data_IF_264206057630
#
_entry.id   IF_264206057630
#
_cell.length_a   1.000
_cell.length_b   1.000
_cell.length_c   1.000
_cell.angle_alpha   90.00
_cell.angle_beta   90.00
_cell.angle_gamma   90.00
#
_symmetry.space_group_name_H-M   'P 1'
#
loop_
_entity.id
_entity.type
_entity.pdbx_description
1 polymer ?
#
# COMPACT_ATOMS: atom_id res chain seq x y z
N UNK A 1 5.33 33.12 -10.35
CA UNK A 1 6.71 32.00 -10.93
C UNK A 1 6.04 30.96 -10.70
N UNK A 2 5.78 30.79 -11.90
CA UNK A 2 5.70 28.97 -11.64
C UNK A 2 6.96 28.01 -11.00
N UNK A 3 6.82 27.70 -10.21
CA UNK A 3 7.86 26.69 -9.32
C UNK A 3 8.03 25.16 -10.39
N UNK A 4 9.44 25.02 -10.67
CA UNK A 4 9.47 23.80 -11.49
C UNK A 4 9.31 22.59 -10.66
N UNK A 5 7.88 21.86 -10.87
CA UNK A 5 8.05 21.05 -10.59
C UNK A 5 9.02 19.68 -10.76
N UNK A 6 9.85 19.82 -10.13
CA UNK A 6 10.99 18.50 -10.19
C UNK A 6 10.46 16.84 -10.74
N UNK A 7 10.65 17.10 -11.67
CA UNK A 7 10.06 15.33 -11.90
C UNK A 7 10.84 14.53 -11.59
N UNK A 8 11.10 14.24 -10.75
CA UNK A 8 12.05 12.99 -9.69
C UNK A 8 11.52 11.88 -9.86
N UNK A 9 11.72 10.70 -10.49
CA UNK A 9 10.60 9.24 -10.82
C UNK A 9 10.33 9.01 -9.31
N UNK A 10 9.38 8.29 -9.21
CA UNK A 10 9.12 7.80 -7.97
C UNK A 10 10.34 6.84 -8.11
N UNK A 11 10.15 6.70 -6.52
CA UNK A 11 11.84 6.22 -5.87
C UNK A 11 11.85 4.94 -6.33
N UNK A 12 12.28 3.85 -6.81
CA UNK A 12 12.53 2.79 -6.78
C UNK A 12 12.61 1.60 -5.90
N UNK A 13 11.60 0.67 -5.92
CA UNK A 13 11.51 -0.62 -4.81
C UNK A 13 13.08 -0.58 -4.44
N UNK A 14 13.52 -0.05 -3.24
CA UNK A 14 14.91 -0.88 -2.55
C UNK A 14 14.88 -2.06 -1.25
N UNK A 15 15.16 -3.17 -1.61
CA UNK A 15 15.18 -3.94 -0.95
C UNK A 15 15.27 -4.26 0.51
N UNK A 16 16.83 -2.75 0.52
CA UNK A 16 17.53 -2.80 1.78
C UNK A 16 16.75 -1.94 2.41
N UNK A 17 15.42 -1.38 2.46
CA UNK A 17 14.64 -0.09 3.21
C UNK A 17 13.64 -1.68 4.03
N UNK A 18 13.76 -1.00 5.31
CA UNK A 18 13.40 -2.07 6.17
C UNK A 18 11.56 -1.66 6.34
N UNK A 19 11.16 0.01 5.64
CA UNK A 19 9.77 -0.11 5.48
C UNK A 19 9.21 -0.37 4.06
N UNK A 20 10.03 -0.94 3.56
CA UNK A 20 9.49 -1.81 1.88
C UNK A 20 8.69 -3.24 2.23
N UNK A 21 7.60 -3.59 1.69
CA UNK A 21 7.70 -4.60 1.87
C UNK A 21 7.02 -5.62 1.01
N UNK A 22 6.96 -6.82 0.91
CA UNK A 22 7.02 -7.93 -0.34
C UNK A 22 5.68 -8.63 0.42
N UNK A 23 4.36 -8.80 -0.36
CA UNK A 23 3.71 -9.40 0.28
C UNK A 23 3.68 -10.61 -1.05
N UNK A 24 3.52 -11.72 -0.40
CA UNK A 24 2.80 -12.98 -1.53
C UNK A 24 1.82 -13.02 -1.42
N UNK A 25 0.76 -12.96 -2.42
CA UNK A 25 -0.90 -13.35 -2.03
C UNK A 25 -0.91 -14.94 -1.69
N UNK A 26 -1.95 -14.85 -0.69
CA UNK A 26 -2.58 -16.17 -0.33
C UNK A 26 -3.77 -16.48 -0.47
N UNK A 27 -4.66 -17.65 -0.59
CA UNK A 27 -5.80 -17.51 -1.09
C UNK A 27 -6.92 -16.60 -0.19
N UNK A 28 -6.54 -16.72 1.28
CA UNK A 28 -7.39 -16.28 2.07
C UNK A 28 -7.21 -14.70 2.10
N UNK A 29 -6.19 -14.16 1.28
CA UNK A 29 -5.29 -12.68 1.72
C UNK A 29 -6.84 -12.09 0.76
N UNK A 30 -7.03 -12.92 -0.62
CA UNK A 30 -8.26 -12.75 -1.75
C UNK A 30 -9.19 -12.66 -1.44
N UNK A 31 -9.53 -13.80 -0.49
CA UNK A 31 -11.18 -14.21 -0.24
C UNK A 31 -11.33 -13.23 1.18
N UNK A 32 -10.70 -12.61 1.95
CA UNK A 32 -10.99 -12.02 3.47
C UNK A 32 -10.66 -10.48 3.05
N UNK A 33 -9.92 -10.32 1.63
CA UNK A 33 -9.59 -8.89 1.58
C UNK A 33 -9.10 -8.66 2.63
N UNK A 34 -7.76 -8.96 3.23
CA UNK A 34 -7.21 -8.63 4.53
C UNK A 34 -5.63 -8.13 4.01
N UNK A 35 -5.28 -7.18 4.20
CA UNK A 35 -3.68 -6.73 4.03
C UNK A 35 -3.26 -6.65 5.47
N UNK A 36 -2.45 -8.16 5.13
CA UNK A 36 -1.20 -8.08 6.36
C UNK A 36 -0.20 -7.54 6.54
N UNK A 37 -0.71 -6.60 6.84
CA UNK A 37 0.30 -5.57 7.31
C UNK A 37 0.08 -4.03 7.79
N UNK A 38 0.72 -4.20 9.03
CA UNK A 38 1.85 -3.13 10.01
C UNK A 38 1.65 -3.15 11.16
N UNK A 39 3.68 -3.71 11.60
CA UNK A 39 4.02 -3.45 12.56
C UNK A 39 3.66 -2.22 13.05
N UNK A 40 2.89 -2.09 14.48
CA UNK A 40 1.68 -0.46 14.65
C UNK A 40 3.06 0.39 14.73
N UNK A 41 4.63 0.33 15.32
CA UNK A 41 5.96 1.12 15.72
C UNK A 41 5.63 2.31 14.23
N UNK A 42 5.60 1.48 13.34
CA UNK A 42 5.81 2.28 12.02
C UNK A 42 4.60 3.62 11.52
N UNK A 43 3.13 2.55 11.89
CA UNK A 43 1.99 3.51 11.61
C UNK A 43 2.04 3.78 12.70
N UNK A 44 2.08 4.00 14.24
CA UNK A 44 2.09 5.40 15.26
C UNK A 44 2.46 6.24 15.25
N UNK A 45 3.55 6.47 14.21
CA UNK A 45 4.11 7.96 14.33
C UNK A 45 3.63 8.43 12.95
N UNK A 46 3.54 7.94 11.75
CA UNK A 46 2.83 8.69 10.70
C UNK A 46 1.16 9.70 11.04
N UNK A 47 0.41 8.92 11.97
CA UNK A 47 -0.92 9.18 11.96
C UNK A 47 -1.96 9.57 13.23
N UNK A 48 -0.96 10.44 13.90
CA UNK A 48 -1.34 10.29 15.75
C UNK A 48 -2.95 10.90 15.62
N UNK A 49 -3.84 10.67 15.42
CA UNK A 49 -5.32 10.52 15.96
C UNK A 49 -5.79 9.28 16.24
N UNK A 50 -5.88 8.87 17.65
CA UNK A 50 -6.71 7.62 17.69
C UNK A 50 -8.62 7.76 17.28
N UNK A 51 -8.84 6.76 17.26
CA UNK A 51 -10.39 6.00 16.49
C UNK A 51 -11.15 6.76 15.91
N UNK A 52 -10.11 6.94 14.94
CA UNK A 52 -11.09 7.93 12.74
C UNK A 52 -9.99 6.90 11.86
N UNK A 53 -11.40 6.38 11.11
CA UNK A 53 -10.80 5.58 10.14
C UNK A 53 -9.58 6.16 8.73
N UNK A 54 -8.39 5.91 9.04
CA UNK A 54 -7.52 6.44 8.54
C UNK A 54 -7.56 6.24 6.61
N UNK A 55 -7.67 7.16 5.83
CA UNK A 55 -7.41 7.29 4.79
C UNK A 55 -5.82 7.33 4.13
N UNK A 56 -5.60 6.42 3.59
CA UNK A 56 -4.31 6.26 2.57
C UNK A 56 -4.36 6.66 1.30
N UNK A 57 -3.56 7.14 0.51
CA UNK A 57 -3.58 7.12 -0.89
C UNK A 57 -2.40 5.96 -1.22
N UNK A 58 -2.98 5.27 -2.22
CA UNK A 58 -2.38 3.79 -2.49
C UNK A 58 -2.17 4.05 -4.31
N UNK A 59 -1.10 4.39 -4.54
CA UNK A 59 -0.37 4.72 -5.76
C UNK A 59 0.36 3.41 -6.55
N UNK A 60 -0.89 2.77 -7.52
CA UNK A 60 -0.33 1.57 -8.86
C UNK A 60 1.26 2.34 -9.65
N UNK A 61 1.79 1.80 -9.58
CA UNK A 61 2.70 2.43 -10.52
C UNK A 61 2.47 1.76 -11.84
N UNK A 62 2.43 0.48 -11.84
CA UNK A 62 2.15 0.06 -13.43
C UNK A 62 0.92 0.60 -13.73
N UNK A 63 -0.30 0.87 -13.45
CA UNK A 63 -1.43 1.25 -14.03
C UNK A 63 -1.79 2.75 -13.71
N UNK A 64 -1.03 3.46 -13.07
CA UNK A 64 -0.84 4.91 -12.71
C UNK A 64 -1.78 5.56 -11.97
N UNK A 65 -2.96 4.76 -11.20
CA UNK A 65 -4.00 4.64 -10.78
C UNK A 65 -4.00 4.56 -9.11
N UNK A 66 -4.38 6.46 -8.78
CA UNK A 66 -4.50 6.24 -7.15
C UNK A 66 -5.80 5.20 -6.58
N UNK A 67 -5.69 5.11 -5.69
CA UNK A 67 -6.94 4.30 -4.67
C UNK A 67 -6.99 4.79 -3.36
N UNK A 68 -7.94 5.65 -2.98
CA UNK A 68 -7.73 5.85 -1.43
C UNK A 68 -8.46 4.44 -1.03
N UNK A 69 -7.95 4.03 0.24
CA UNK A 69 -7.84 3.04 1.01
C UNK A 69 -8.31 2.91 2.51
N UNK A 70 -9.48 2.99 3.40
CA UNK A 70 -10.01 2.94 4.47
C UNK A 70 -9.20 2.37 5.57
N UNK A 71 -8.19 2.63 6.34
CA UNK A 71 -7.79 1.31 7.15
C UNK A 71 -8.61 1.81 8.05
N UNK A 72 -9.25 0.24 8.43
CA UNK A 72 -9.48 -0.10 9.77
C UNK A 72 -9.11 -0.92 11.00
N UNK A 73 -8.64 -1.01 12.09
CA UNK A 73 -8.14 -2.07 12.90
C UNK A 73 -9.71 -3.28 13.08
N UNK A 74 -8.84 -4.13 12.91
CA UNK A 74 -9.68 -5.64 13.30
C UNK A 74 -9.07 -6.43 14.37
N UNK A 75 -9.19 -6.14 15.50
CA UNK A 75 -8.49 -7.47 16.32
C UNK A 75 -6.84 -7.06 16.20
N UNK A 76 -6.11 -8.09 15.94
CA UNK A 76 -4.39 -8.20 15.94
C UNK A 76 -4.15 -7.49 14.28
N UNK A 77 -5.53 -7.34 13.20
CA UNK A 77 -4.87 -6.97 11.59
C UNK A 77 -5.82 -5.80 11.70
N UNK A 78 -5.09 -5.37 10.08
CA UNK A 78 -5.89 -4.29 9.82
C UNK A 78 -6.36 -4.46 8.08
N UNK A 79 -7.58 -3.75 7.75
CA UNK A 79 -8.71 -4.27 6.78
C UNK A 79 -8.38 -2.98 6.14
N UNK A 80 -8.39 -2.89 4.82
CA UNK A 80 -7.93 -2.05 4.02
C UNK A 80 -9.84 -1.99 3.20
N UNK A 81 -10.58 -0.91 3.54
CA UNK A 81 -11.33 -0.93 2.53
C UNK A 81 -10.86 0.04 1.43
N UNK A 82 -11.41 -1.11 0.09
CA UNK A 82 -10.93 -0.68 -0.97
C UNK A 82 -10.37 -1.75 -1.82
N UNK A 83 -9.61 -2.53 -1.26
CA UNK A 83 -8.57 -3.75 -1.20
C UNK A 83 -9.03 -4.73 -2.59
N UNK A 84 -10.43 -5.04 -2.50
CA UNK A 84 -11.05 -5.97 -3.29
C UNK A 84 -10.89 -5.33 -4.33
N UNK A 85 -10.87 -4.25 -4.83
CA UNK A 85 -11.25 -3.33 -6.17
C UNK A 85 -10.18 -3.46 -6.73
N UNK A 86 -8.41 -3.25 -5.75
CA UNK A 86 -7.27 -3.29 -6.55
C UNK A 86 -6.78 -4.65 -6.88
N UNK A 87 -7.60 -5.48 -6.19
CA UNK A 87 -7.30 -7.04 -6.21
C UNK A 87 -8.19 -7.17 -7.57
N UNK A 88 -9.29 -7.25 -7.82
CA UNK A 88 -10.14 -7.53 -8.85
C UNK A 88 -9.63 -6.55 -9.74
N UNK A 89 -8.95 -5.49 -10.02
CA UNK A 89 -8.64 -4.69 -11.31
C UNK A 89 -7.51 -5.18 -11.95
N UNK A 90 -6.33 -5.77 -11.13
CA UNK A 90 -5.29 -6.45 -11.86
C UNK A 90 -5.52 -8.39 -11.80
N UNK A 91 -6.39 -8.61 -11.98
CA UNK A 91 -6.53 -9.90 -11.52
C UNK A 91 -5.77 -10.94 -11.08
N UNK A 92 -5.36 -10.26 -9.68
CA UNK A 92 -3.99 -11.10 -8.83
C UNK A 92 -4.92 -12.55 -8.84
N UNK A 93 -3.82 -13.34 -8.41
CA UNK A 93 -4.19 -14.39 -7.81
C UNK A 93 -3.18 -15.41 -6.03
N UNK A 94 -3.45 -16.23 -5.97
CA UNK A 94 -2.60 -16.55 -5.19
C UNK A 94 -1.37 -17.18 -5.77
N UNK A 95 0.03 -16.69 -4.74
CA UNK A 95 1.14 -17.13 -5.19
C UNK A 95 1.79 -15.36 -5.60
N UNK A 96 0.79 -14.66 -6.57
CA UNK A 96 1.24 -13.03 -6.94
C UNK A 96 2.02 -12.63 -5.86
N UNK A 97 3.47 -11.68 -6.15
CA UNK A 97 4.32 -11.33 -5.18
C UNK A 97 3.89 -9.47 -5.22
N UNK A 98 3.46 -8.78 -3.89
CA UNK A 98 3.10 -7.15 -4.67
C UNK A 98 4.46 -6.77 -3.83
N UNK A 99 4.59 -5.74 -4.34
CA UNK A 99 5.68 -4.62 -3.02
C UNK A 99 5.12 -3.38 -3.02
N UNK A 100 5.21 -3.05 -1.92
CA UNK A 100 4.58 -1.83 -1.22
C UNK A 100 6.10 -1.22 -0.87
N UNK A 101 6.23 0.92 -0.90
CA UNK A 101 7.24 1.43 -0.25
C UNK A 101 6.33 2.99 -0.26
N UNK A 102 6.77 3.22 0.65
CA UNK A 102 6.30 4.76 1.40
C UNK A 102 7.13 5.89 0.03
N UNK A 103 6.41 6.40 -0.48
CA UNK A 103 6.42 7.54 -0.83
C UNK A 103 6.21 8.80 -0.06
N UNK A 104 7.28 9.63 0.91
CA UNK A 104 7.20 10.05 1.97
C UNK A 104 6.94 11.61 1.11
N UNK A 105 7.28 11.92 0.05
CA UNK A 105 6.90 13.29 -0.65
C UNK A 105 5.78 13.31 -0.91
N UNK A 106 4.96 12.63 -1.20
CA UNK A 106 3.41 12.48 -1.51
C UNK A 106 2.35 12.34 -0.49
N UNK A 107 3.49 11.88 0.65
CA UNK A 107 2.65 10.88 1.77
C UNK A 107 1.64 9.41 1.36
N UNK A 108 2.21 9.22 0.28
CA UNK A 108 1.39 7.95 -0.01
C UNK A 108 2.39 6.70 -0.56
N UNK A 109 1.92 5.86 0.04
CA UNK A 109 2.08 3.93 -0.44
C UNK A 109 2.04 3.90 -1.99
N UNK A 110 3.13 3.53 -2.13
CA UNK A 110 3.42 2.80 -3.75
C UNK A 110 3.01 1.43 -3.73
N UNK A 111 2.60 0.86 -5.33
CA UNK A 111 2.03 -0.31 -5.30
C UNK A 111 2.92 -0.83 -6.33
N UNK A 112 3.41 -2.09 -6.07
CA UNK A 112 3.94 -2.75 -7.88
C UNK A 112 3.70 -4.21 -7.36
N UNK A 113 3.17 -4.56 -9.15
CA UNK A 113 3.48 -6.41 -8.76
C UNK A 113 4.52 -6.77 -9.55
N UNK A 114 5.29 -7.91 -8.85
CA UNK A 114 6.63 -8.58 -9.50
C UNK A 114 5.53 -10.03 -10.08
N UNK A 115 6.58 -9.18 -11.37
CA UNK A 115 6.29 -10.51 -12.73
C UNK A 115 7.42 -11.40 -12.38
N UNK A 116 7.26 -12.79 -11.88
CA UNK A 116 8.00 -13.65 -12.02
C UNK A 116 8.47 -14.09 -13.12
#
# INVERSE_FOLDING_TARGET
>A
MAGRRINIPDQPYDAQNPFNIVITLSPFDLEANLFRFMEMSTYVGLLQVPDKPRMIELFDIDTKITTFLTIKEEGQHFKFDGWCNILNRKNYRAGDRIVFWWDLRNSRLISNKLIS
#
